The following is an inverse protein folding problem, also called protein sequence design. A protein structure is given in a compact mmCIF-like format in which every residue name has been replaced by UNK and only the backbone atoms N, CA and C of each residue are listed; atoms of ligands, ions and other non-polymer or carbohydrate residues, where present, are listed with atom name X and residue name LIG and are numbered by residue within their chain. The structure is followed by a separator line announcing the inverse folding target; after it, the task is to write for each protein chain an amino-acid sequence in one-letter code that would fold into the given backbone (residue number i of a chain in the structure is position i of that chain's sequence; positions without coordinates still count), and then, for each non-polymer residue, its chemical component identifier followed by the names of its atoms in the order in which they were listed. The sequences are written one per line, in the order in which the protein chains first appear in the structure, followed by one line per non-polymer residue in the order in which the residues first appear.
data_IF_745300627078
#
_entry.id   IF_745300627078
#
_cell.length_a   1.000
_cell.length_b   1.000
_cell.length_c   1.000
_cell.angle_alpha   90.00
_cell.angle_beta   90.00
_cell.angle_gamma   90.00
#
_symmetry.space_group_name_H-M   'P 1'
#
loop_
_entity.id
_entity.type
_entity.pdbx_description
1 polymer ?
#
# COMPACT_ATOMS: atom_id res chain seq x y z
N UNK A 1 -5.28 -56.08 19.25
CA UNK A 1 -5.68 -56.13 17.50
C UNK A 1 -4.66 -54.74 17.39
N UNK A 2 -4.01 -54.79 16.22
CA UNK A 2 -2.62 -53.93 15.72
C UNK A 2 -3.37 -52.88 15.26
N UNK A 3 -3.23 -51.46 15.49
CA UNK A 3 -3.66 -50.69 15.59
C UNK A 3 -3.10 -49.99 13.78
N UNK A 4 -3.86 -49.50 13.18
CA UNK A 4 -2.88 -48.90 11.56
C UNK A 4 -2.23 -47.70 11.91
N UNK A 5 -2.29 -46.86 13.60
CA UNK A 5 -1.19 -45.93 14.10
C UNK A 5 0.57 -46.67 14.26
N UNK A 6 0.18 -47.96 14.76
CA UNK A 6 1.31 -48.86 15.09
C UNK A 6 2.04 -49.03 13.91
N UNK A 7 1.30 -49.36 12.83
CA UNK A 7 1.73 -49.78 11.73
C UNK A 7 2.63 -48.62 11.08
N UNK A 8 2.00 -47.61 10.89
CA UNK A 8 2.82 -46.37 10.40
C UNK A 8 3.77 -45.70 11.52
N UNK A 9 3.73 -45.98 12.69
CA UNK A 9 5.33 -46.08 13.41
C UNK A 9 6.29 -46.68 13.45
N UNK A 10 5.82 -47.97 12.77
CA UNK A 10 6.94 -49.60 12.41
C UNK A 10 7.06 -48.95 11.05
N UNK A 11 6.40 -47.99 10.33
CA UNK A 11 7.19 -47.99 9.09
C UNK A 11 8.11 -46.93 9.35
N UNK A 12 7.50 -45.88 9.63
CA UNK A 12 8.50 -44.43 9.84
C UNK A 12 9.60 -44.73 10.61
N UNK A 13 9.83 -45.89 11.81
CA UNK A 13 10.94 -46.22 11.86
C UNK A 13 11.95 -46.66 11.02
N UNK A 14 11.64 -48.06 10.55
CA UNK A 14 11.72 -48.89 9.37
C UNK A 14 13.00 -47.79 8.10
N UNK A 15 12.27 -46.51 7.67
CA UNK A 15 12.46 -45.68 6.65
C UNK A 15 13.41 -44.35 7.57
N UNK A 16 13.45 -44.45 8.59
CA UNK A 16 13.97 -43.75 9.49
C UNK A 16 15.45 -44.32 9.24
N UNK A 17 16.01 -45.55 9.69
CA UNK A 17 16.98 -46.34 9.40
C UNK A 17 17.49 -46.61 8.18
N UNK A 18 16.76 -46.85 7.34
CA UNK A 18 17.40 -46.79 5.82
C UNK A 18 17.59 -45.48 5.48
N UNK A 19 17.07 -44.42 5.89
CA UNK A 19 18.18 -42.95 5.58
C UNK A 19 18.98 -43.10 6.32
N UNK A 20 19.34 -43.48 7.68
CA UNK A 20 20.18 -43.01 8.22
C UNK A 20 21.93 -43.94 8.01
N UNK A 21 21.16 -44.91 7.35
CA UNK A 21 21.85 -46.11 7.03
C UNK A 21 22.86 -45.49 5.46
N UNK A 22 21.78 -44.74 4.84
CA UNK A 22 22.49 -43.95 3.85
C UNK A 22 22.99 -42.82 3.60
N UNK A 23 22.77 -41.95 3.99
CA UNK A 23 23.19 -40.78 4.94
C UNK A 23 24.66 -40.80 5.61
N UNK A 24 24.64 -41.26 6.57
CA UNK A 24 25.72 -41.42 7.56
C UNK A 24 26.04 -42.84 7.57
N UNK A 25 25.96 -44.25 6.87
CA UNK A 25 26.32 -45.01 6.72
C UNK A 25 26.19 -45.77 8.52
N UNK A 26 25.21 -45.18 9.36
CA UNK A 26 25.09 -45.94 10.34
C UNK A 26 23.49 -45.94 10.71
N UNK A 27 23.18 -47.54 10.60
CA UNK A 27 21.57 -47.64 10.43
C UNK A 27 21.06 -47.54 12.01
N UNK A 28 21.72 -47.39 13.36
CA UNK A 28 21.46 -47.20 14.50
C UNK A 28 21.83 -45.88 14.91
N UNK A 29 22.09 -45.03 14.40
CA UNK A 29 22.56 -43.78 14.97
C UNK A 29 21.36 -42.78 15.61
N UNK A 30 21.82 -42.62 17.00
CA UNK A 30 21.13 -42.41 17.72
C UNK A 30 20.59 -41.07 17.79
N UNK A 31 20.37 -40.37 16.47
CA UNK A 31 20.09 -39.17 15.85
C UNK A 31 19.53 -38.75 14.72
N UNK A 32 18.44 -38.70 14.13
CA UNK A 32 18.32 -39.06 12.75
C UNK A 32 18.82 -37.55 11.59
N UNK A 33 19.25 -37.71 10.51
CA UNK A 33 20.82 -37.19 10.31
C UNK A 33 19.98 -35.76 9.50
N UNK A 34 18.36 -35.77 9.29
CA UNK A 34 17.70 -34.38 9.02
C UNK A 34 17.24 -33.83 9.90
N UNK A 35 17.04 -34.53 11.29
CA UNK A 35 16.72 -33.88 12.39
C UNK A 35 16.34 -32.80 13.19
N UNK A 36 17.45 -31.83 12.68
CA UNK A 36 17.52 -30.57 12.99
C UNK A 36 16.58 -29.68 11.86
N UNK A 37 16.78 -30.01 10.81
CA UNK A 37 16.74 -29.58 9.50
C UNK A 37 15.12 -29.79 9.30
N UNK A 38 14.71 -30.94 9.55
CA UNK A 38 13.10 -30.90 9.59
C UNK A 38 12.36 -30.36 10.33
N UNK A 39 13.22 -30.42 11.83
CA UNK A 39 12.63 -29.47 13.04
C UNK A 39 12.68 -28.28 12.68
N UNK A 40 13.78 -27.47 12.13
CA UNK A 40 14.10 -25.99 11.61
C UNK A 40 13.04 -25.90 10.57
N UNK A 41 12.48 -26.44 9.73
CA UNK A 41 11.66 -26.33 8.45
C UNK A 41 10.11 -26.29 9.19
N UNK A 42 9.63 -27.31 9.41
CA UNK A 42 8.49 -27.27 10.75
C UNK A 42 7.95 -26.25 11.46
N UNK A 43 9.04 -25.29 12.35
CA UNK A 43 9.05 -24.39 13.02
C UNK A 43 9.11 -23.47 12.60
N UNK A 44 9.83 -22.74 11.06
CA UNK A 44 9.55 -21.77 10.28
C UNK A 44 8.61 -21.84 9.63
N UNK A 45 7.88 -22.93 8.88
CA UNK A 45 6.87 -23.01 8.23
C UNK A 45 5.23 -22.82 9.09
N UNK A 46 5.76 -23.67 10.65
CA UNK A 46 4.55 -22.26 11.52
C UNK A 46 4.82 -21.14 11.85
N UNK A 47 6.20 -20.61 12.13
CA UNK A 47 6.13 -19.16 11.96
C UNK A 47 6.00 -18.16 10.91
N UNK A 48 5.99 -18.63 9.94
CA UNK A 48 5.61 -18.30 8.50
C UNK A 48 3.97 -17.79 8.48
N UNK A 49 3.03 -18.82 8.95
CA UNK A 49 1.77 -19.23 8.83
C UNK A 49 1.27 -18.10 10.40
N UNK A 50 1.77 -17.78 11.58
CA UNK A 50 1.46 -17.40 12.08
C UNK A 50 1.75 -16.26 11.49
N UNK A 51 2.72 -15.25 11.38
CA UNK A 51 2.92 -14.41 11.23
C UNK A 51 2.07 -13.83 9.79
N UNK A 52 1.52 -14.58 8.78
CA UNK A 52 1.07 -14.59 7.63
C UNK A 52 -0.75 -13.99 7.91
N UNK A 53 -1.17 -15.20 8.83
CA UNK A 53 -2.26 -15.04 9.70
C UNK A 53 -2.54 -13.67 10.34
N UNK A 54 -1.53 -13.11 11.08
CA UNK A 54 -1.35 -12.14 11.80
C UNK A 54 -1.60 -11.08 10.72
N UNK A 55 -1.05 -10.74 9.81
CA UNK A 55 -0.69 -9.68 9.17
C UNK A 55 -1.96 -9.87 8.27
N UNK A 56 -2.53 -11.14 8.01
CA UNK A 56 -4.23 -11.02 7.50
C UNK A 56 -5.19 -10.13 8.10
N UNK A 57 -5.20 -10.62 9.16
CA UNK A 57 -5.98 -10.50 10.55
C UNK A 57 -6.05 -8.74 10.29
N UNK A 58 -4.61 -8.21 10.77
CA UNK A 58 -4.67 -6.79 10.89
C UNK A 58 -4.84 -6.23 9.81
N UNK A 59 -4.54 -6.60 8.51
CA UNK A 59 -5.26 -6.13 7.14
C UNK A 59 -6.83 -6.06 7.37
N UNK A 60 -7.16 -6.60 7.39
CA UNK A 60 -8.75 -6.76 7.45
C UNK A 60 -9.55 -6.11 8.90
N UNK A 61 -8.66 -5.48 9.95
CA UNK A 61 -9.25 -4.78 11.19
C UNK A 61 -9.10 -3.41 10.93
N UNK A 62 -7.55 -3.17 9.78
CA UNK A 62 -7.27 -2.18 9.67
C UNK A 62 -7.07 -1.73 7.83
N UNK A 63 -7.75 -2.43 7.36
CA UNK A 63 -8.02 -1.65 5.43
C UNK A 63 -7.44 -0.03 5.55
N UNK A 64 -6.16 -0.61 5.24
CA UNK A 64 -5.45 0.73 4.62
C UNK A 64 -6.10 1.55 3.82
N UNK A 65 -6.32 3.08 4.37
CA UNK A 65 -6.56 4.06 4.43
C UNK A 65 -5.25 5.05 3.75
N UNK A 66 -4.93 5.53 2.85
CA UNK A 66 -4.00 6.80 2.98
C UNK A 66 -4.77 7.94 3.50
N UNK A 67 -4.54 7.74 4.84
CA UNK A 67 -4.74 9.10 5.61
C UNK A 67 -3.84 10.01 5.83
N UNK A 68 -2.90 10.22 5.40
CA UNK A 68 -1.71 11.65 5.21
C UNK A 68 -2.52 12.61 4.75
N UNK A 69 -3.79 12.65 3.56
CA UNK A 69 -4.03 13.91 2.84
C UNK A 69 -5.18 14.40 4.38
N UNK A 70 -5.16 14.12 5.17
CA UNK A 70 -6.08 14.79 6.58
C UNK A 70 -5.56 15.59 7.49
N UNK A 71 -4.14 15.20 7.44
CA UNK A 71 -2.92 15.93 8.22
C UNK A 71 -2.56 17.28 7.50
N UNK A 72 -3.31 18.18 7.48
CA UNK A 72 -3.51 19.74 7.07
C UNK A 72 -3.91 20.19 5.85
N UNK A 73 -2.90 21.50 4.74
CA UNK A 73 -4.16 21.74 3.71
C UNK A 73 -3.75 20.47 2.68
N UNK A 74 -4.54 19.55 1.58
CA UNK A 74 -3.65 19.14 0.78
C UNK A 74 -4.82 19.01 -0.39
N UNK A 75 -3.92 19.14 -1.47
CA UNK A 75 -4.98 18.42 -2.64
C UNK A 75 -4.95 17.02 -2.53
N UNK A 76 -5.99 16.52 -2.86
CA UNK A 76 -6.37 15.21 -2.56
C UNK A 76 -6.85 15.05 -4.21
N UNK A 77 -6.27 13.92 -4.52
CA UNK A 77 -6.49 13.60 -6.10
C UNK A 77 -6.68 12.04 -6.13
N UNK A 78 -8.19 11.33 -6.87
CA UNK A 78 -8.42 10.10 -6.21
C UNK A 78 -8.03 9.68 -7.69
N UNK A 79 -6.71 9.16 -7.54
CA UNK A 79 -6.64 8.29 -8.49
C UNK A 79 -7.16 7.52 -9.63
N UNK A 80 -8.21 6.55 -9.07
CA UNK A 80 -8.64 6.29 -9.96
C UNK A 80 -9.76 6.50 -10.69
N UNK A 81 -10.27 7.65 -10.73
CA UNK A 81 -11.26 8.44 -11.19
C UNK A 81 -10.45 9.61 -12.21
N UNK A 82 -9.25 10.44 -11.16
CA UNK A 82 -8.47 11.48 -11.73
C UNK A 82 -9.85 12.46 -11.04
N UNK A 83 -10.44 12.73 -10.16
CA UNK A 83 -11.56 13.70 -9.40
C UNK A 83 -10.40 14.19 -8.06
N UNK A 84 -10.65 15.69 -7.98
CA UNK A 84 -10.16 16.33 -6.99
C UNK A 84 -10.34 17.26 -6.45
N UNK A 85 -10.21 16.87 -5.51
CA UNK A 85 -10.86 17.50 -4.17
C UNK A 85 -9.41 18.54 -3.06
N UNK A 86 -10.21 19.18 -2.64
CA UNK A 86 -9.78 20.22 -1.48
C UNK A 86 -9.85 19.84 -0.09
N UNK A 87 -9.02 19.61 0.61
CA UNK A 87 -9.34 19.50 2.24
C UNK A 87 -8.46 20.46 2.79
N UNK A 88 -9.37 21.22 4.06
CA UNK A 88 -8.68 22.43 4.59
C UNK A 88 -8.47 22.10 5.99
N UNK A 89 -9.51 20.77 6.37
CA UNK A 89 -9.41 21.02 7.58
C UNK A 89 -10.35 21.49 8.39
N UNK A 90 -10.87 22.42 7.98
CA UNK A 90 -11.76 23.41 8.87
C UNK A 90 -12.98 22.71 9.47
N UNK A 91 -13.62 22.55 8.30
CA UNK A 91 -14.84 22.06 7.96
C UNK A 91 -15.24 20.66 8.08
N UNK A 92 -14.28 19.26 7.91
CA UNK A 92 -13.84 17.85 7.67
C UNK A 92 -15.02 17.85 6.20
N UNK A 93 -14.93 18.13 5.33
CA UNK A 93 -15.47 18.23 4.17
C UNK A 93 -15.02 18.26 2.93
N UNK A 94 -14.62 17.49 1.84
CA UNK A 94 -13.98 17.09 0.91
C UNK A 94 -14.86 18.60 -0.08
N UNK A 95 -14.25 19.03 -0.83
CA UNK A 95 -14.50 20.40 -1.68
C UNK A 95 -14.11 19.85 -3.01
N UNK A 96 -14.87 19.42 -3.96
CA UNK A 96 -14.04 19.63 -5.43
C UNK A 96 -13.96 19.96 -5.86
N UNK A 97 -12.75 20.66 -6.67
CA UNK A 97 -11.70 21.38 -7.08
C UNK A 97 -12.55 21.43 -8.27
N UNK A 98 -12.36 22.40 -9.51
CA UNK A 98 -12.67 23.02 -10.55
C UNK A 98 -11.24 22.73 -11.38
N UNK A 99 -10.67 23.21 -10.97
CA UNK A 99 -9.00 23.24 -11.94
C UNK A 99 -7.58 23.46 -10.21
N UNK A 100 -6.39 23.01 -11.28
CA UNK A 100 -5.38 23.34 -10.07
C UNK A 100 -5.10 24.62 -9.71
N UNK A 101 -5.22 25.80 -10.50
CA UNK A 101 -5.00 26.97 -10.36
C UNK A 101 -6.04 27.25 -8.84
N UNK A 102 -7.19 27.46 -8.89
CA UNK A 102 -8.04 27.29 -7.76
C UNK A 102 -7.91 26.77 -6.48
N UNK A 103 -7.22 25.21 -6.39
CA UNK A 103 -6.62 24.95 -5.50
C UNK A 103 -5.64 25.28 -4.86
N UNK A 104 -4.65 25.78 -5.70
CA UNK A 104 -3.40 27.03 -4.88
C UNK A 104 -3.75 27.93 -4.68
N UNK A 105 -4.75 28.86 -5.65
CA UNK A 105 -5.11 29.88 -4.83
C UNK A 105 -5.70 29.95 -3.40
N UNK A 106 -6.77 28.70 -2.77
CA UNK A 106 -7.05 28.66 -1.74
C UNK A 106 -6.45 28.08 -0.75
N UNK A 107 -5.59 27.03 -0.55
CA UNK A 107 -4.65 26.17 -0.29
C UNK A 107 -3.07 26.70 -0.15
N UNK A 108 -2.74 28.06 -0.86
CA UNK A 108 -1.40 28.53 -0.97
C UNK A 108 -0.88 27.89 -1.65
N UNK A 109 0.54 28.69 -1.70
CA UNK A 109 1.67 28.45 -2.12
C UNK A 109 2.49 26.94 -1.80
N UNK A 110 2.37 26.65 -0.90
CA UNK A 110 2.76 25.32 -0.40
C UNK A 110 2.19 24.03 -0.52
N UNK A 111 0.82 24.16 -1.29
CA UNK A 111 -0.45 23.32 -1.08
C UNK A 111 -0.02 21.95 -2.06
N UNK A 112 0.24 20.27 -1.05
CA UNK A 112 0.96 19.46 -1.46
C UNK A 112 0.01 18.19 -1.75
N UNK A 113 0.03 17.68 -3.40
CA UNK A 113 -1.02 16.68 -3.59
C UNK A 113 -0.23 15.32 -3.01
N UNK A 114 -1.71 15.24 -2.81
CA UNK A 114 -1.90 13.14 -2.79
C UNK A 114 -2.88 12.54 -2.94
N UNK A 115 -1.65 11.49 -3.80
CA UNK A 115 -3.22 10.65 -4.75
C UNK A 115 -3.53 9.46 -3.36
N UNK A 116 -4.63 9.37 -3.38
CA UNK A 116 -5.53 8.51 -2.90
C UNK A 116 -6.43 7.67 -3.50
N UNK A 117 -6.78 6.25 -3.14
CA UNK A 117 -8.05 5.30 -3.79
C UNK A 117 -9.34 6.12 -3.43
N UNK A 118 -10.06 5.46 -4.26
CA UNK A 118 -11.50 5.85 -4.00
C UNK A 118 -11.74 5.14 -2.48
N UNK A 119 -11.58 4.09 -2.48
CA UNK A 119 -12.04 3.72 -0.88
C UNK A 119 -11.35 4.65 0.22
N UNK A 120 -10.07 5.06 0.19
CA UNK A 120 -9.69 6.01 0.93
C UNK A 120 -10.55 7.21 1.96
N UNK A 121 -11.58 7.80 0.24
CA UNK A 121 -12.29 8.58 0.46
C UNK A 121 -13.63 8.34 1.22
N UNK A 122 -14.59 7.37 1.02
CA UNK A 122 -15.81 6.88 1.29
C UNK A 122 -16.16 7.37 1.99
N UNK A 123 -15.57 7.32 3.44
CA UNK A 123 -16.46 7.64 4.96
C UNK A 123 -16.06 9.45 4.80
N UNK A 124 -15.97 10.34 4.01
CA UNK A 124 -16.01 11.48 4.38
C UNK A 124 -16.78 12.34 3.37
N UNK A 125 -17.63 12.93 3.84
CA UNK A 125 -18.79 14.00 3.63
C UNK A 125 -17.96 15.30 2.33
N UNK A 126 -18.96 14.75 1.09
CA UNK A 126 -18.40 15.50 -0.18
C UNK A 126 -19.02 16.90 -0.21
N UNK A 127 -18.59 18.32 -0.36
CA UNK A 127 -19.10 19.35 0.06
C UNK A 127 -19.88 20.31 -1.61
N UNK A 128 -19.54 21.53 -1.12
CA UNK A 128 -19.93 22.18 -2.42
C UNK A 128 -18.95 22.66 -3.25
N UNK A 129 -18.51 22.11 -4.77
CA UNK A 129 -17.48 22.26 -5.75
C UNK A 129 -17.06 23.69 -5.23
N UNK A 130 -15.60 24.06 -5.45
CA UNK A 130 -14.32 24.91 -5.27
C UNK A 130 -13.98 25.56 -6.93
N UNK A 131 -13.66 26.78 -7.10
CA UNK A 131 -13.28 27.25 -7.59
C UNK A 131 -13.66 28.15 -8.77
N UNK A 132 -12.96 28.93 -9.85
CA UNK A 132 -12.85 29.48 -10.73
C UNK A 132 -13.06 29.08 -12.07
N UNK A 133 -14.38 29.43 -12.72
CA UNK A 133 -14.71 28.49 -13.98
C UNK A 133 -13.59 29.09 -14.96
N UNK A 134 -12.61 28.40 -15.85
CA UNK A 134 -11.94 28.49 -17.21
C UNK A 134 -10.84 28.70 -16.51
N UNK A 135 -10.36 28.39 -15.09
CA UNK A 135 -8.83 29.25 -14.65
C UNK A 135 -8.13 27.18 -15.27
N UNK A 136 -7.05 27.85 -15.78
CA UNK A 136 -5.75 27.27 -16.51
C UNK A 136 -5.42 25.50 -14.82
N UNK A 137 -5.32 24.25 -15.27
CA UNK A 137 -5.23 23.70 -15.10
C UNK A 137 -3.24 23.16 -15.19
N UNK A 138 -2.88 23.88 -15.78
CA UNK A 138 -1.18 24.09 -15.49
C UNK A 138 -0.85 25.20 -14.99
N UNK A 139 -0.21 25.29 -14.23
CA UNK A 139 0.69 26.47 -14.00
C UNK A 139 1.98 26.36 -14.08
N UNK A 140 2.92 27.16 -14.57
CA UNK A 140 4.52 27.14 -14.60
C UNK A 140 5.16 26.94 -13.68
N UNK A 141 6.26 26.92 -13.14
CA UNK A 141 6.88 26.87 -12.19
C UNK A 141 7.39 28.14 -12.01
N UNK A 142 7.63 28.96 -10.79
CA UNK A 142 8.45 30.12 -10.85
C UNK A 142 9.48 30.60 -11.76
N UNK A 143 10.54 29.77 -11.89
CA UNK A 143 11.18 29.76 -12.77
C UNK A 143 11.22 29.78 -14.55
N UNK A 144 9.94 29.38 -14.78
CA UNK A 144 9.18 29.59 -15.99
C UNK A 144 9.12 30.62 -16.45
N UNK A 145 8.50 31.51 -15.82
CA UNK A 145 7.61 32.56 -15.69
C UNK A 145 8.21 33.63 -16.85
N UNK A 146 8.02 34.11 -17.86
CA UNK A 146 7.82 35.04 -18.97
C UNK A 146 7.82 36.64 -18.29
N UNK A 147 9.84 36.82 -18.55
CA UNK A 147 10.05 38.04 -17.91
C UNK A 147 10.75 39.01 -18.96
N UNK A 148 10.37 38.51 -20.16
CA UNK A 148 10.66 39.04 -21.72
C UNK A 148 9.74 40.78 -21.93
N UNK A 149 9.97 41.21 -22.50
CA UNK A 149 9.63 42.72 -23.12
C UNK A 149 8.53 41.91 -23.91
N UNK A 150 7.42 42.17 -23.79
CA UNK A 150 6.13 42.14 -24.64
C UNK A 150 5.70 43.33 -25.69
N UNK A 151 5.90 42.63 -27.05
CA UNK A 151 5.70 43.57 -28.01
C UNK A 151 4.43 43.01 -28.71
N UNK A 152 3.62 44.14 -29.04
CA UNK A 152 2.63 43.53 -29.88
C UNK A 152 2.70 43.98 -31.54
N UNK A 153 2.82 43.64 -32.37
CA UNK A 153 2.46 43.90 -33.77
C UNK A 153 1.01 44.23 -34.58
N UNK A 154 0.52 45.22 -34.91
CA UNK A 154 -0.46 45.45 -35.44
C UNK A 154 0.17 45.54 -37.47
N UNK A 155 -0.15 44.54 -37.71
CA UNK A 155 -0.46 44.44 -39.56
C UNK A 155 -1.39 45.27 -39.68
N UNK A 156 -0.63 46.35 -40.93
CA UNK A 156 -1.02 47.59 -41.29
C UNK A 156 -2.55 46.94 -42.47
N UNK A 157 -3.00 47.79 -42.81
CA UNK A 157 -4.39 47.25 -43.58
C UNK A 157 -3.75 46.79 -45.08
#
# INVERSE_FOLDING_TARGET
MQSKRDQVQAHGFMMGRLSSGLLMADPDAPESPLGRTTRGVVFGLLVTVLIGAGATVYGLLRPGGNDTWRKGEHLVVNRDTGARYLWTGTDGVLHPVRNYASARLIGGSDLKSVDVSTASLRDVPVGTPAGIPGAPDTLPDSGRLDTGAWHMCVTGP
#
